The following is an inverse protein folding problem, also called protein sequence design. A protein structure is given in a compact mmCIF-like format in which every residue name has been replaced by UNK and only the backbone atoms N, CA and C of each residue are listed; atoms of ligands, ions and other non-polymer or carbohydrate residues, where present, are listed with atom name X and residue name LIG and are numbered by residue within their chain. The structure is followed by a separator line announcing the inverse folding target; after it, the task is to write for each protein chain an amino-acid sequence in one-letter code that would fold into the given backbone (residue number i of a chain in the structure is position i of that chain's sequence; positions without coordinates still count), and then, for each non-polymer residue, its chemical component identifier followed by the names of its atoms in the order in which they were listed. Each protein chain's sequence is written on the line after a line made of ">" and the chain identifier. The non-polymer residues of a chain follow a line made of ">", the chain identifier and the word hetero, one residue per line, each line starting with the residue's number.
data_IF_093148787994
#
_entry.id   IF_093148787994
#
_cell.length_a   1.000
_cell.length_b   1.000
_cell.length_c   1.000
_cell.angle_alpha   90.00
_cell.angle_beta   90.00
_cell.angle_gamma   90.00
#
_symmetry.space_group_name_H-M   'P 1'
#
loop_
_entity.id
_entity.type
_entity.pdbx_description
1 polymer ?
#
# COMPACT_ATOMS: atom_id res chain seq x y z
N UNK A 1 7.73 -25.81 -16.18
CA UNK A 1 7.33 -27.02 -15.31
C UNK A 1 8.07 -27.58 -14.45
N UNK A 2 9.29 -27.22 -13.80
CA UNK A 2 9.85 -27.09 -12.65
C UNK A 2 10.43 -26.17 -11.63
N UNK A 3 10.35 -25.27 -12.09
CA UNK A 3 11.03 -24.04 -10.75
C UNK A 3 9.72 -23.84 -10.01
N UNK A 4 8.54 -23.76 -10.44
CA UNK A 4 7.33 -23.42 -9.65
C UNK A 4 7.06 -24.48 -8.40
N UNK A 5 7.32 -25.43 -8.86
CA UNK A 5 6.65 -26.53 -8.21
C UNK A 5 7.77 -26.93 -7.02
N UNK A 6 8.66 -26.52 -6.77
CA UNK A 6 9.82 -26.93 -5.53
C UNK A 6 9.23 -25.45 -4.35
N UNK A 7 8.54 -24.50 -4.64
CA UNK A 7 9.32 -23.40 -3.35
C UNK A 7 6.83 -23.49 -3.27
N UNK A 8 6.30 -24.52 -3.00
CA UNK A 8 5.01 -24.66 -2.29
C UNK A 8 5.62 -25.73 -1.08
N UNK A 9 6.58 -26.49 -1.37
CA UNK A 9 6.83 -27.27 -0.10
C UNK A 9 7.38 -26.84 1.65
N UNK A 10 7.09 -25.83 1.45
CA UNK A 10 8.09 -25.16 2.95
C UNK A 10 7.33 -24.29 3.36
N UNK A 11 5.85 -24.78 2.94
CA UNK A 11 5.13 -24.05 4.09
C UNK A 11 5.03 -23.97 5.69
N UNK A 12 5.44 -22.45 5.92
CA UNK A 12 5.06 -21.71 7.15
C UNK A 12 5.14 -20.24 6.89
N UNK A 13 3.66 -19.80 6.33
CA UNK A 13 2.82 -18.53 7.04
C UNK A 13 1.57 -18.09 6.43
N UNK A 14 0.95 -18.39 7.27
CA UNK A 14 -0.43 -17.78 7.74
C UNK A 14 -0.56 -16.15 7.95
N UNK A 15 -0.51 -15.96 6.07
CA UNK A 15 -0.24 -14.38 5.82
C UNK A 15 -1.64 -13.79 5.61
N UNK A 16 -2.13 -13.59 7.10
CA UNK A 16 -3.96 -12.96 6.87
C UNK A 16 -3.26 -11.61 6.89
N UNK A 17 -3.38 -11.59 4.61
CA UNK A 17 -3.51 -10.13 4.94
C UNK A 17 -5.02 -9.70 4.77
N UNK A 18 -5.04 -8.81 5.41
CA UNK A 18 -6.42 -7.99 5.95
C UNK A 18 -6.46 -7.37 4.35
N UNK A 19 -7.00 -7.58 3.42
CA UNK A 19 -8.08 -7.14 2.33
C UNK A 19 -7.27 -6.73 0.96
N UNK A 20 -7.33 -8.18 0.34
CA UNK A 20 -7.12 -8.07 -1.60
C UNK A 20 -7.89 -9.05 -2.11
N UNK A 21 -9.04 -8.14 -2.50
CA UNK A 21 -10.48 -8.99 -3.35
C UNK A 21 -10.11 -8.82 -4.46
N UNK A 22 -10.21 -9.69 -5.40
CA UNK A 22 -9.11 -9.71 -7.25
C UNK A 22 -10.93 -9.53 -8.04
N UNK A 23 -11.57 -8.25 -7.50
CA UNK A 23 -12.67 -8.04 -8.60
C UNK A 23 -12.42 -6.28 -9.33
N UNK A 24 -11.70 -5.29 -8.82
CA UNK A 24 -11.48 -4.31 -9.96
C UNK A 24 -9.92 -3.97 -9.22
N UNK A 25 -9.07 -3.84 -10.43
CA UNK A 25 -7.91 -3.87 -10.25
C UNK A 25 -7.16 -2.17 -10.56
N UNK A 26 -7.94 -1.29 -9.26
CA UNK A 26 -7.63 -0.55 -8.84
C UNK A 26 -7.08 -0.29 -7.47
N UNK A 27 -5.82 -0.42 -7.31
CA UNK A 27 -4.59 -0.08 -5.93
C UNK A 27 -6.26 0.32 -5.28
N UNK A 28 -6.68 -0.05 -3.70
CA UNK A 28 -7.28 0.60 -2.92
C UNK A 28 -6.97 1.85 -2.50
N UNK A 29 -7.55 3.04 -2.50
CA UNK A 29 -7.08 4.44 -2.70
C UNK A 29 -7.27 4.82 -0.89
N UNK A 30 -6.14 4.58 -0.32
CA UNK A 30 -6.08 4.37 1.00
C UNK A 30 -4.46 4.66 1.74
N UNK A 31 -4.66 5.75 2.34
CA UNK A 31 -3.59 5.77 3.29
C UNK A 31 -2.66 5.01 3.83
N UNK A 32 -1.50 4.86 3.82
CA UNK A 32 -0.75 3.64 4.20
C UNK A 32 -0.30 4.25 5.47
N UNK A 33 -0.62 2.72 6.39
CA UNK A 33 -0.11 3.14 7.94
C UNK A 33 1.14 2.50 8.11
N UNK A 34 2.07 3.12 9.20
CA UNK A 34 3.19 2.10 9.24
C UNK A 34 3.45 1.08 9.88
N UNK A 35 3.48 0.17 9.24
CA UNK A 35 3.49 -1.33 10.28
C UNK A 35 4.14 -1.50 11.31
N UNK A 36 4.65 -0.26 11.70
CA UNK A 36 5.22 -0.31 13.42
C UNK A 36 4.28 -0.39 14.15
N UNK A 37 3.87 0.75 14.07
CA UNK A 37 2.57 1.76 14.66
C UNK A 37 1.04 1.41 14.34
N UNK A 38 1.33 1.16 13.50
CA UNK A 38 -0.26 0.54 13.35
C UNK A 38 -0.95 2.15 12.66
N UNK A 39 -0.08 3.29 12.82
CA UNK A 39 -0.92 4.44 12.68
C UNK A 39 -0.72 5.02 11.02
N UNK A 40 -1.02 6.06 10.48
CA UNK A 40 -1.10 6.82 9.62
C UNK A 40 -0.38 7.85 9.64
N UNK A 41 0.75 8.42 9.29
CA UNK A 41 1.23 9.99 9.19
C UNK A 41 1.09 10.93 8.60
N UNK A 42 -0.20 10.63 7.60
CA UNK A 42 -0.05 10.79 6.00
C UNK A 42 -0.96 12.96 6.69
N UNK A 43 -1.65 12.75 7.64
CA UNK A 43 -2.32 13.83 8.04
C UNK A 43 -1.44 14.88 8.41
N UNK A 44 -0.36 14.54 9.00
CA UNK A 44 1.10 15.41 9.84
C UNK A 44 2.03 15.83 8.82
N UNK A 45 1.27 14.83 7.23
CA UNK A 45 2.66 15.13 6.53
C UNK A 45 1.71 15.46 5.08
N UNK A 46 0.41 16.17 5.12
CA UNK A 46 -0.06 16.95 4.47
C UNK A 46 0.43 17.88 3.39
N UNK A 47 1.35 18.78 4.09
CA UNK A 47 2.08 20.21 3.69
C UNK A 47 2.77 19.10 2.70
N UNK A 48 3.26 17.85 2.45
CA UNK A 48 4.56 17.41 1.76
C UNK A 48 3.74 17.26 0.43
N UNK A 49 2.53 17.26 -0.40
CA UNK A 49 1.39 17.24 -0.53
C UNK A 49 2.08 18.13 -1.83
N UNK A 50 2.27 19.05 -1.75
CA UNK A 50 2.90 20.03 -2.27
C UNK A 50 3.94 20.63 -2.68
N UNK A 51 4.79 19.32 -2.21
CA UNK A 51 6.06 19.30 -2.55
C UNK A 51 6.81 18.65 -3.23
N UNK A 52 7.34 19.43 -4.69
CA UNK A 52 7.87 18.70 -5.79
C UNK A 52 8.36 17.40 -5.87
N UNK A 53 9.57 17.46 -4.52
CA UNK A 53 9.92 16.22 -3.65
C UNK A 53 9.96 15.11 -3.30
N UNK A 54 8.67 15.62 -2.82
CA UNK A 54 7.71 14.48 -2.03
C UNK A 54 6.15 14.34 -2.77
N UNK A 55 5.60 14.80 -3.28
CA UNK A 55 4.70 14.34 -4.60
C UNK A 55 4.86 13.25 -5.08
N UNK A 56 5.90 12.89 -5.62
CA UNK A 56 5.36 10.97 -5.70
C UNK A 56 5.51 10.02 -4.73
N UNK A 57 5.95 10.47 -3.58
CA UNK A 57 6.04 9.33 -2.09
C UNK A 57 4.78 9.31 -1.50
N UNK A 58 4.35 10.93 -1.58
CA UNK A 58 3.14 11.39 -1.27
C UNK A 58 1.62 10.66 -1.82
N UNK A 59 1.90 10.47 -3.26
CA UNK A 59 1.37 9.93 -3.96
C UNK A 59 0.54 8.17 -3.33
N UNK A 60 2.47 7.22 -3.73
CA UNK A 60 1.93 6.31 -3.37
C UNK A 60 1.53 5.93 -1.66
N UNK A 61 2.06 6.94 -0.56
CA UNK A 61 1.74 6.64 0.49
C UNK A 61 0.69 7.22 1.46
N UNK A 62 -0.08 8.48 0.73
CA UNK A 62 -0.86 8.78 0.89
C UNK A 62 -1.73 9.51 -0.02
N UNK A 63 -2.65 8.62 -1.05
CA UNK A 63 -3.16 8.93 -2.09
C UNK A 63 -4.71 9.80 -1.60
N UNK A 64 -4.97 9.07 -0.73
CA UNK A 64 -6.38 10.13 -0.11
C UNK A 64 -6.07 11.26 0.51
N UNK A 65 -4.79 11.46 1.28
CA UNK A 65 -5.02 12.48 1.89
C UNK A 65 -4.07 13.82 0.90
N UNK A 66 -3.54 13.08 0.16
CA UNK A 66 -3.20 14.22 -1.22
C UNK A 66 -4.33 14.52 -2.62
N UNK A 67 -5.45 13.60 -2.45
CA UNK A 67 -6.44 14.02 -3.55
C UNK A 67 -6.24 13.28 -4.71
N UNK A 68 -5.16 12.00 -4.94
CA UNK A 68 -4.77 11.85 -5.95
C UNK A 68 -5.26 10.20 -6.27
N UNK A 69 -6.77 9.76 -5.66
CA UNK A 69 -7.71 8.85 -5.99
C UNK A 69 -7.74 8.68 -7.51
N UNK A 70 -7.01 8.08 -8.30
CA UNK A 70 -7.99 7.93 -9.58
C UNK A 70 -8.73 6.17 -8.90
N UNK A 71 -9.73 6.46 -9.35
CA UNK A 71 -11.03 5.77 -9.87
C UNK A 71 -11.42 4.98 -9.96
#
# INVERSE_FOLDING_TARGET
>A
MYTFALLLLLGLGNFLVAGQDPAQNAAPCVDKTNPSTGKSDCYSLAYLCDQDAYRPIMTQQCPKTCGRCSS
#
